data_IF_767633819942
#
_entry.id   IF_767633819942
#
_cell.length_a   1.000
_cell.length_b   1.000
_cell.length_c   1.000
_cell.angle_alpha   90.00
_cell.angle_beta   90.00
_cell.angle_gamma   90.00
#
_symmetry.space_group_name_H-M   'P 1'
#
loop_
_entity.id
_entity.type
_entity.pdbx_description
1 polymer ?
#
# COMPACT_ATOMS: atom_id res chain seq x y z
N UNK A 1 -18.99 -40.31 -46.12
CA UNK A 1 -20.06 -39.22 -47.25
C UNK A 1 -20.23 -38.08 -46.46
N UNK A 2 -19.48 -36.90 -47.26
CA UNK A 2 -19.01 -35.70 -46.09
C UNK A 2 -20.44 -35.10 -45.28
N UNK A 3 -19.53 -34.00 -44.59
CA UNK A 3 -19.20 -32.71 -44.91
C UNK A 3 -17.85 -32.13 -43.53
N UNK A 4 -16.80 -31.45 -44.28
CA UNK A 4 -15.98 -30.39 -43.84
C UNK A 4 -17.13 -29.02 -43.58
N UNK A 5 -17.01 -28.14 -42.63
CA UNK A 5 -16.00 -26.82 -42.25
C UNK A 5 -16.66 -26.39 -41.11
N UNK A 6 -16.05 -25.46 -40.30
CA UNK A 6 -14.61 -24.56 -40.44
C UNK A 6 -13.70 -24.46 -39.28
N UNK A 7 -12.58 -24.83 -38.69
CA UNK A 7 -11.59 -23.78 -38.94
C UNK A 7 -11.91 -22.56 -38.10
N UNK A 8 -10.27 -22.14 -37.26
CA UNK A 8 -9.97 -21.15 -36.60
C UNK A 8 -10.64 -19.89 -35.51
N UNK A 9 -9.25 -19.69 -34.85
CA UNK A 9 -9.37 -18.62 -33.75
C UNK A 9 -9.89 -19.02 -32.73
N UNK A 10 -9.92 -18.63 -31.60
CA UNK A 10 -8.57 -18.10 -31.17
C UNK A 10 -8.81 -18.61 -29.22
N UNK A 11 -6.93 -18.85 -29.30
CA UNK A 11 -6.58 -18.55 -27.68
C UNK A 11 -7.61 -17.60 -27.02
N UNK A 12 -7.85 -17.13 -25.64
CA UNK A 12 -7.62 -16.11 -24.91
C UNK A 12 -8.53 -16.25 -23.38
N UNK A 13 -8.40 -16.57 -22.43
CA UNK A 13 -9.22 -16.27 -21.04
C UNK A 13 -10.14 -15.51 -21.19
N UNK A 14 -11.75 -15.47 -20.68
CA UNK A 14 -12.21 -15.57 -19.87
C UNK A 14 -12.75 -16.28 -18.62
N UNK A 15 -12.22 -15.29 -17.51
CA UNK A 15 -12.76 -14.83 -16.24
C UNK A 15 -13.38 -15.86 -15.22
N UNK A 16 -12.44 -15.71 -14.40
CA UNK A 16 -12.80 -16.34 -12.59
C UNK A 16 -14.35 -16.17 -12.32
N UNK A 17 -15.06 -17.20 -11.94
CA UNK A 17 -16.27 -17.50 -12.11
C UNK A 17 -16.79 -17.24 -10.45
N UNK A 18 -17.26 -16.15 -10.19
CA UNK A 18 -17.60 -15.71 -9.06
C UNK A 18 -19.09 -16.67 -8.49
N UNK A 19 -18.93 -17.44 -7.62
CA UNK A 19 -19.73 -18.47 -7.43
C UNK A 19 -20.84 -17.88 -6.27
N UNK A 20 -22.21 -16.96 -7.26
CA UNK A 20 -22.77 -16.64 -6.47
C UNK A 20 -23.91 -17.48 -5.90
N UNK A 21 -23.85 -18.43 -4.69
CA UNK A 21 -24.77 -19.48 -3.82
C UNK A 21 -25.14 -18.14 -2.49
N UNK A 22 -26.36 -17.31 -2.62
CA UNK A 22 -27.15 -17.38 -1.55
C UNK A 22 -28.12 -18.10 -0.84
N UNK A 23 -28.13 -18.48 0.30
CA UNK A 23 -28.99 -18.74 1.06
C UNK A 23 -29.17 -18.42 1.93
N UNK A 24 -30.60 -17.72 2.40
CA UNK A 24 -31.22 -16.85 3.87
C UNK A 24 -30.59 -17.37 4.94
N UNK A 25 -30.26 -16.81 5.98
CA UNK A 25 -30.63 -17.07 7.68
C UNK A 25 -29.78 -16.01 8.58
N UNK A 26 -30.56 -15.90 9.64
CA UNK A 26 -31.02 -14.09 10.02
C UNK A 26 -29.34 -13.64 10.52
N UNK A 27 -29.31 -12.45 10.77
CA UNK A 27 -28.37 -11.34 10.89
C UNK A 27 -27.72 -10.91 12.39
N UNK A 28 -26.36 -11.57 13.10
CA UNK A 28 -25.56 -10.17 13.84
C UNK A 28 -25.02 -10.67 13.23
N UNK A 29 -24.55 -8.96 12.48
CA UNK A 29 -23.47 -8.54 11.89
C UNK A 29 -22.53 -8.29 12.60
N UNK A 30 -20.84 -8.67 13.32
CA UNK A 30 -20.07 -8.14 13.87
C UNK A 30 -18.89 -8.51 13.29
N UNK A 31 -19.25 -8.52 11.51
CA UNK A 31 -17.52 -7.87 11.17
C UNK A 31 -17.94 -6.84 11.80
N UNK A 32 -16.71 -5.86 13.14
CA UNK A 32 -16.42 -4.59 12.54
C UNK A 32 -16.49 -4.52 11.38
N UNK A 33 -16.84 -3.99 10.48
CA UNK A 33 -17.06 -3.71 9.05
C UNK A 33 -16.71 -1.54 9.70
N UNK A 34 -16.98 -1.47 10.70
CA UNK A 34 -15.70 -0.22 10.84
C UNK A 34 -14.23 -0.17 10.27
N UNK A 35 -14.28 0.09 9.02
CA UNK A 35 -12.80 0.53 8.25
C UNK A 35 -12.14 1.04 9.72
N UNK A 36 -10.78 0.26 9.73
CA UNK A 36 -10.11 0.86 10.82
C UNK A 36 -9.45 2.28 10.51
N UNK A 37 -9.84 3.05 9.87
CA UNK A 37 -9.91 4.20 9.68
C UNK A 37 -11.32 5.02 10.01
N UNK A 38 -12.60 4.59 9.88
CA UNK A 38 -14.07 5.15 10.09
C UNK A 38 -13.99 5.59 11.44
N UNK A 39 -13.77 5.49 12.49
CA UNK A 39 -13.89 5.96 13.62
C UNK A 39 -12.99 7.20 13.97
N UNK A 40 -12.10 7.82 13.34
CA UNK A 40 -10.96 8.88 14.18
C UNK A 40 -9.95 9.08 13.02
N UNK A 41 -9.98 8.44 12.17
CA UNK A 41 -9.12 8.83 10.83
C UNK A 41 -9.08 9.38 9.78
N UNK A 42 -8.18 10.79 9.24
CA UNK A 42 -8.42 11.35 8.65
C UNK A 42 -8.62 11.38 7.55
N UNK A 43 -8.04 10.02 6.76
CA UNK A 43 -7.44 9.38 5.71
C UNK A 43 -8.95 8.49 5.01
N UNK A 44 -9.57 7.99 5.91
CA UNK A 44 -10.91 6.90 5.71
C UNK A 44 -12.05 7.94 4.98
N UNK A 45 -12.15 9.20 5.39
CA UNK A 45 -13.84 9.65 4.98
C UNK A 45 -13.07 10.82 3.29
N UNK A 46 -11.63 11.01 3.57
CA UNK A 46 -11.03 11.55 2.08
C UNK A 46 -10.68 10.63 0.68
N UNK A 47 -9.59 9.23 1.02
CA UNK A 47 -9.01 8.86 0.26
C UNK A 47 -9.84 7.19 0.18
N UNK A 48 -10.68 6.59 1.01
CA UNK A 48 -11.10 5.41 0.46
C UNK A 48 -12.86 5.84 0.36
N UNK A 49 -13.09 6.82 0.95
CA UNK A 49 -14.56 7.47 0.19
C UNK A 49 -14.27 7.80 -1.41
N UNK A 50 -13.19 8.02 -1.89
CA UNK A 50 -12.83 8.77 -3.23
C UNK A 50 -13.24 7.44 -4.10
N UNK A 51 -13.44 6.48 -4.32
CA UNK A 51 -13.15 5.26 -5.12
C UNK A 51 -14.49 5.59 -5.88
N UNK A 52 -15.72 6.65 -5.48
CA UNK A 52 -16.58 7.61 -6.81
C UNK A 52 -16.59 8.72 -6.35
N UNK A 53 -15.54 9.69 -7.02
CA UNK A 53 -16.08 10.77 -7.03
C UNK A 53 -15.35 12.20 -5.82
N UNK A 54 -14.93 11.85 -4.83
CA UNK A 54 -14.38 13.02 -4.20
C UNK A 54 -13.33 13.90 -4.15
N UNK A 55 -13.91 15.55 -4.29
CA UNK A 55 -12.59 15.82 -4.65
C UNK A 55 -11.16 16.30 -3.47
N UNK A 56 -10.86 14.93 -3.18
CA UNK A 56 -9.70 14.80 -2.67
C UNK A 56 -8.37 14.58 -3.58
N UNK A 57 -8.57 14.12 -5.15
CA UNK A 57 -7.92 13.99 -6.09
C UNK A 57 -7.85 15.32 -6.82
N UNK A 58 -8.64 16.01 -6.60
CA UNK A 58 -8.50 17.31 -7.74
C UNK A 58 -9.77 16.82 -8.66
N UNK A 59 -10.41 16.30 -8.63
CA UNK A 59 -11.27 15.08 -9.95
C UNK A 59 -10.54 13.92 -10.80
N UNK A 60 -9.76 13.94 -10.49
CA UNK A 60 -8.50 13.00 -11.16
C UNK A 60 -8.19 11.46 -9.97
N UNK A 61 -8.47 10.02 -10.92
CA UNK A 61 -8.66 8.61 -10.41
C UNK A 61 -6.89 9.06 -9.47
N UNK A 62 -7.27 8.01 -8.44
CA UNK A 62 -6.07 7.43 -7.47
C UNK A 62 -5.05 6.57 -8.86
N UNK A 63 -4.19 6.97 -8.39
CA UNK A 63 -2.95 5.67 -9.53
C UNK A 63 -1.79 5.61 -8.66
N UNK A 64 -1.94 4.08 -7.85
CA UNK A 64 -0.63 3.45 -7.87
C UNK A 64 -0.09 2.81 -8.40
N UNK A 65 1.56 2.06 -7.70
CA UNK A 65 2.02 0.93 -8.25
C UNK A 65 2.47 0.31 -6.73
N UNK A 66 1.91 -0.56 -7.03
CA UNK A 66 2.58 -2.16 -6.52
C UNK A 66 3.62 -2.38 -6.35
N UNK A 67 3.60 -2.92 -4.76
CA UNK A 67 5.33 -2.99 -4.16
C UNK A 67 6.00 -3.90 -5.04
N UNK A 68 5.46 -4.85 -5.78
CA UNK A 68 6.06 -5.67 -6.95
C UNK A 68 6.72 -5.16 -8.32
N UNK A 69 6.23 -3.59 -8.23
CA UNK A 69 6.95 -2.58 -9.23
C UNK A 69 7.53 -2.26 -8.90
N UNK A 70 7.72 -1.61 -7.29
CA UNK A 70 9.01 -0.96 -6.86
C UNK A 70 9.73 -1.15 -6.50
N UNK A 71 10.07 -2.69 -5.95
CA UNK A 71 11.40 -3.25 -5.63
C UNK A 71 12.09 -4.01 -7.11
N UNK A 72 11.68 -3.67 -7.91
CA UNK A 72 11.73 -3.93 -9.20
C UNK A 72 12.56 -2.78 -10.22
N UNK A 73 11.52 -1.80 -9.79
CA UNK A 73 12.15 -0.50 -10.43
C UNK A 73 12.84 0.47 -9.75
N UNK A 74 13.88 0.21 -8.92
CA UNK A 74 14.93 0.87 -8.04
C UNK A 74 15.24 2.25 -8.24
N UNK A 75 15.55 2.46 -9.93
CA UNK A 75 15.72 3.63 -10.29
C UNK A 75 15.06 4.60 -10.33
N UNK A 76 13.55 4.29 -10.43
CA UNK A 76 12.62 5.23 -10.30
C UNK A 76 12.31 5.75 -9.16
N UNK A 77 12.51 5.46 -8.01
CA UNK A 77 12.12 5.89 -6.58
C UNK A 77 12.49 7.55 -6.59
N UNK A 78 12.66 7.79 -7.65
CA UNK A 78 13.22 9.40 -7.16
C UNK A 78 13.67 10.16 -6.40
N UNK A 79 12.95 11.04 -5.24
CA UNK A 79 13.60 11.53 -4.11
C UNK A 79 14.23 10.82 -3.09
N UNK A 80 13.55 9.42 -3.17
CA UNK A 80 13.42 8.38 -2.36
C UNK A 80 14.61 7.49 -2.61
N UNK A 81 15.84 7.44 -2.17
CA UNK A 81 17.16 6.77 -2.13
C UNK A 81 17.04 5.10 -1.48
N UNK A 82 17.53 4.49 -2.36
CA UNK A 82 17.16 2.67 -1.98
C UNK A 82 17.88 2.50 -0.52
N UNK A 83 19.07 2.88 -0.36
CA UNK A 83 19.29 3.32 1.29
C UNK A 83 18.13 4.01 2.41
N UNK A 84 17.26 4.50 2.02
CA UNK A 84 16.65 5.04 3.05
C UNK A 84 15.64 4.05 3.74
N UNK A 85 15.93 4.08 5.05
CA UNK A 85 15.63 3.41 6.24
C UNK A 85 13.76 3.48 6.21
N UNK A 86 13.60 2.54 6.87
CA UNK A 86 12.02 2.77 7.49
C UNK A 86 12.14 3.87 8.47
N UNK A 87 13.07 3.95 9.39
CA UNK A 87 12.54 4.75 10.61
C UNK A 87 12.95 6.03 10.12
N UNK A 88 14.02 6.22 8.75
CA UNK A 88 14.39 7.78 8.42
C UNK A 88 12.80 8.28 8.58
N UNK A 89 11.82 7.75 7.43
CA UNK A 89 10.74 8.21 7.38
C UNK A 89 9.22 8.39 8.69
N UNK A 90 9.84 7.04 9.23
CA UNK A 90 8.66 6.91 10.33
C UNK A 90 9.32 7.79 11.84
N UNK A 91 10.07 8.12 11.98
CA UNK A 91 10.98 7.95 13.24
C UNK A 91 10.14 6.34 13.90
N UNK A 92 9.81 5.39 13.86
CA UNK A 92 9.51 4.54 14.18
C UNK A 92 10.08 2.92 14.05
N UNK A 93 10.48 1.82 14.75
CA UNK A 93 10.73 0.49 14.04
C UNK A 93 9.88 0.13 13.27
N UNK A 94 9.86 -0.88 12.06
CA UNK A 94 8.71 -1.53 11.79
C UNK A 94 8.55 -2.49 12.54
N UNK A 95 7.03 -3.00 12.11
CA UNK A 95 6.33 -4.02 12.72
C UNK A 95 7.15 -5.34 12.62
N UNK A 96 7.34 -5.99 13.88
CA UNK A 96 7.80 -6.96 13.73
C UNK A 96 6.83 -8.32 14.15
N UNK A 97 6.96 -10.01 14.49
CA UNK A 97 5.85 -10.35 14.89
C UNK A 97 6.04 -10.97 16.20
N UNK A 98 4.69 -11.30 16.74
CA UNK A 98 5.05 -11.46 18.30
C UNK A 98 3.90 -10.53 18.87
N UNK A 99 3.71 -11.01 20.32
CA UNK A 99 3.19 -10.44 21.22
C UNK A 99 4.15 -8.38 21.37
N UNK A 100 3.16 -8.19 20.87
CA UNK A 100 3.54 -6.19 20.58
C UNK A 100 4.81 -6.07 19.44
N UNK A 101 4.47 -7.18 18.58
CA UNK A 101 5.76 -6.50 17.08
C UNK A 101 7.56 -6.96 17.47
N UNK A 102 7.53 -6.83 18.63
CA UNK A 102 8.70 -7.41 19.48
C UNK A 102 10.11 -8.33 18.31
N UNK A 103 9.24 -9.58 18.08
CA UNK A 103 10.19 -10.18 16.72
C UNK A 103 10.74 -10.09 15.48
N UNK A 104 11.60 -9.90 15.17
CA UNK A 104 12.04 -9.94 13.78
C UNK A 104 13.11 -9.99 14.15
N UNK A 105 13.41 -11.17 12.59
CA UNK A 105 14.66 -12.30 12.82
C UNK A 105 15.11 -12.03 11.49
N UNK A 106 16.82 -12.25 11.34
CA UNK A 106 17.46 -12.05 10.31
C UNK A 106 16.82 -13.63 9.31
N UNK A 107 18.23 -13.66 8.66
CA UNK A 107 17.92 -14.76 7.39
C UNK A 107 18.56 -15.94 8.31
N UNK A 108 19.03 -16.01 9.38
CA UNK A 108 19.61 -17.45 10.31
C UNK A 108 18.59 -17.35 11.21
N UNK A 109 17.61 -16.60 11.71
CA UNK A 109 16.70 -16.59 12.51
C UNK A 109 17.16 -15.98 13.91
N UNK A 110 17.74 -15.49 13.98
CA UNK A 110 18.21 -14.35 15.19
C UNK A 110 17.93 -13.36 15.51
N UNK A 111 17.40 -12.52 16.17
CA UNK A 111 16.85 -11.66 16.90
C UNK A 111 17.17 -10.33 16.61
N UNK A 112 16.73 -9.29 15.56
CA UNK A 112 17.17 -8.09 14.98
C UNK A 112 17.62 -7.20 16.57
N UNK A 113 18.40 -6.57 16.45
CA UNK A 113 18.99 -5.41 17.55
C UNK A 113 18.30 -4.25 17.34
N UNK A 114 17.62 -3.39 17.82
CA UNK A 114 16.77 -2.17 17.56
C UNK A 114 17.76 -1.20 16.80
N UNK A 115 19.08 -1.52 17.01
CA UNK A 115 20.15 -0.68 15.96
C UNK A 115 19.88 -1.44 14.58
N UNK A 116 19.49 -2.92 14.32
CA UNK A 116 19.48 -3.56 12.44
C UNK A 116 17.85 -3.00 11.99
N UNK A 117 16.98 -2.87 13.57
CA UNK A 117 15.73 -2.40 13.03
C UNK A 117 15.40 -0.99 12.22
N UNK A 118 16.07 -0.35 13.05
CA UNK A 118 16.39 1.33 12.21
C UNK A 118 17.08 1.30 11.18
N UNK A 119 17.59 1.00 10.41
CA UNK A 119 18.68 0.60 9.76
C UNK A 119 18.29 -0.66 8.74
N UNK A 120 16.70 -1.22 8.66
CA UNK A 120 15.94 -2.02 7.56
C UNK A 120 15.96 -0.75 6.38
N UNK A 121 16.33 -1.23 5.67
CA UNK A 121 15.74 -0.30 4.72
C UNK A 121 14.53 -0.74 4.06
N UNK A 122 13.96 0.22 3.32
CA UNK A 122 12.32 0.14 2.02
C UNK A 122 12.54 -0.99 1.17
N UNK A 123 13.73 -1.06 0.55
CA UNK A 123 13.76 -2.05 -0.04
C UNK A 123 13.93 -3.35 0.06
N UNK A 124 14.77 -3.52 1.39
CA UNK A 124 15.04 -4.57 1.79
C UNK A 124 14.20 -5.10 2.61
N UNK A 125 13.19 -4.32 3.10
CA UNK A 125 11.49 -4.62 3.51
C UNK A 125 10.81 -4.97 1.85
N UNK A 126 10.61 -4.35 0.79
CA UNK A 126 9.76 -4.84 0.08
C UNK A 126 10.18 -5.97 -0.70
N UNK A 127 11.74 -5.99 -0.99
CA UNK A 127 12.06 -7.53 -1.40
C UNK A 127 12.00 -8.71 -0.45
N UNK A 128 11.57 -8.52 0.83
CA UNK A 128 11.55 -9.51 1.76
C UNK A 128 10.16 -9.65 2.60
N UNK A 129 9.21 -10.24 1.75
CA UNK A 129 7.45 -9.67 2.12
C UNK A 129 7.43 -11.59 2.57
N UNK A 130 6.05 -11.38 3.29
CA UNK A 130 5.68 -12.35 3.98
C UNK A 130 5.88 -12.23 5.89
N UNK A 131 5.41 -13.85 6.09
CA UNK A 131 6.04 -14.29 7.76
C UNK A 131 4.48 -14.61 8.12
N UNK A 132 3.79 -14.30 7.74
CA UNK A 132 2.33 -14.50 8.53
C UNK A 132 1.86 -14.17 9.70
N UNK A 133 1.13 -14.42 9.85
CA UNK A 133 0.07 -13.43 11.23
C UNK A 133 0.78 -14.54 13.05
N UNK A 134 2.49 -14.11 12.70
CA UNK A 134 3.20 -15.02 13.69
C UNK A 134 3.07 -16.46 13.41
N UNK A 135 2.62 -17.21 12.79
CA UNK A 135 2.48 -18.14 12.39
C UNK A 135 3.59 -18.99 11.52
N UNK A 136 3.92 -18.41 10.27
CA UNK A 136 5.18 -18.57 9.40
C UNK A 136 6.44 -18.84 9.55
N UNK A 137 7.50 -19.25 8.66
CA UNK A 137 8.71 -18.61 9.01
C UNK A 137 8.86 -17.20 8.82
N UNK A 138 9.53 -16.46 9.62
CA UNK A 138 9.28 -15.26 9.71
C UNK A 138 11.13 -15.07 9.22
N UNK A 139 12.08 -16.02 9.43
CA UNK A 139 13.22 -15.58 9.18
C UNK A 139 13.66 -14.91 7.96
N UNK A 140 14.04 -14.09 8.16
CA UNK A 140 14.56 -12.66 7.00
C UNK A 140 13.78 -11.95 6.16
N UNK A 141 12.38 -12.07 7.12
CA UNK A 141 11.00 -11.29 6.65
C UNK A 141 10.98 -10.38 7.48
N UNK A 142 10.60 -8.95 6.67
CA UNK A 142 10.70 -7.58 7.42
C UNK A 142 9.31 -6.84 6.93
N UNK A 143 7.94 -7.48 5.98
CA UNK A 143 6.96 -6.94 5.83
C UNK A 143 6.16 -6.73 7.24
N UNK A 144 6.04 -7.61 8.45
CA UNK A 144 5.26 -7.92 9.49
C UNK A 144 4.00 -8.11 9.24
N UNK A 145 3.41 -8.11 10.18
CA UNK A 145 1.50 -8.58 10.25
C UNK A 145 1.07 -7.79 8.80
N UNK A 146 0.56 -9.30 8.38
CA UNK A 146 -0.24 -8.54 6.89
C UNK A 146 0.83 -8.06 6.06
N UNK A 147 1.42 -8.12 6.30
CA UNK A 147 3.02 -7.29 5.18
C UNK A 147 2.76 -5.53 5.36
N UNK A 148 1.90 -5.34 6.43
CA UNK A 148 2.23 -3.82 6.89
C UNK A 148 3.37 -2.88 6.74
N UNK A 149 4.55 -3.18 6.93
CA UNK A 149 5.46 -2.37 6.48
C UNK A 149 5.97 -2.04 4.85
N UNK A 150 5.17 -3.26 4.28
CA UNK A 150 5.56 -3.09 2.91
C UNK A 150 4.62 -2.09 2.26
N UNK A 151 3.92 -2.17 2.56
CA UNK A 151 2.43 -1.60 2.26
C UNK A 151 2.74 0.20 2.57
N UNK A 152 3.20 0.23 4.11
CA UNK A 152 3.93 1.43 4.38
C UNK A 152 5.22 1.98 3.41
N UNK A 153 6.09 1.15 3.29
CA UNK A 153 6.96 1.50 2.59
C UNK A 153 6.59 1.95 0.73
N UNK A 154 5.42 1.05 0.32
CA UNK A 154 5.02 1.27 -0.99
C UNK A 154 3.63 2.84 -1.07
N UNK A 155 3.29 3.02 0.46
CA UNK A 155 2.54 4.31 0.29
C UNK A 155 3.42 5.87 0.26
N UNK A 156 4.93 5.08 1.04
CA UNK A 156 6.27 6.61 1.17
C UNK A 156 6.37 6.24 -0.23
N UNK A 157 6.71 5.74 -1.39
CA UNK A 157 7.36 5.56 -2.46
C UNK A 157 6.00 6.17 -3.33
N UNK A 158 4.71 5.88 -3.48
CA UNK A 158 4.04 6.45 -4.08
C UNK A 158 3.34 7.98 -3.79
N UNK A 159 3.45 8.41 -2.85
CA UNK A 159 3.70 9.57 -2.38
C UNK A 159 4.45 10.66 -2.76
N UNK A 160 5.77 9.99 -2.85
CA UNK A 160 6.80 10.69 -3.11
C UNK A 160 7.35 10.71 -4.72
N UNK A 161 6.23 9.92 -5.46
CA UNK A 161 6.17 9.48 -6.66
C UNK A 161 4.89 10.30 -7.60
N UNK A 162 4.28 11.16 -7.12
CA UNK A 162 3.28 11.53 -7.11
C UNK A 162 3.00 12.86 -7.87
N UNK A 163 2.41 12.54 -9.26
CA UNK A 163 2.86 13.73 -10.12
C UNK A 163 4.17 13.26 -11.60
N UNK A 164 4.38 12.14 -11.56
CA UNK A 164 5.64 11.91 -12.00
C UNK A 164 4.92 10.63 -12.99
N UNK A 165 4.97 10.69 -14.29
CA UNK A 165 5.39 9.62 -15.01
C UNK A 165 5.95 8.53 -15.27
N UNK A 166 5.84 7.32 -14.65
CA UNK A 166 6.51 6.48 -14.39
C UNK A 166 6.35 5.13 -15.53
N UNK A 167 7.23 4.50 -16.36
CA UNK A 167 6.76 3.91 -16.97
C UNK A 167 5.57 3.74 -18.10
N UNK A 168 5.14 5.27 -18.52
CA UNK A 168 4.13 5.97 -19.01
C UNK A 168 3.06 6.06 -18.27
N UNK A 169 3.16 5.71 -17.12
CA UNK A 169 1.85 5.34 -15.99
C UNK A 169 1.84 6.83 -15.33
N UNK A 170 0.79 7.50 -14.97
CA UNK A 170 0.88 9.11 -14.39
C UNK A 170 0.50 8.39 -12.97
N UNK A 171 1.18 8.40 -12.14
CA UNK A 171 1.30 8.34 -10.36
C UNK A 171 0.60 9.32 -9.57
N UNK A 172 -0.68 9.41 -9.38
CA UNK A 172 -1.97 10.11 -8.77
C UNK A 172 -1.90 9.89 -7.49
N UNK A 173 -1.11 10.36 -6.31
CA UNK A 173 -1.39 10.48 -5.07
C UNK A 173 -1.03 11.36 -4.73
N UNK A 174 -2.18 12.45 -4.33
CA UNK A 174 -1.82 14.09 -3.89
C UNK A 174 -2.41 13.82 -2.25
N UNK A 175 -1.33 12.88 -1.18
CA UNK A 175 -1.38 13.31 0.22
C UNK A 175 -0.44 14.18 0.73
N UNK A 176 0.22 14.91 -0.30
CA UNK A 176 1.66 15.71 0.48
C UNK A 176 0.83 17.26 -0.02
N UNK A 177 1.24 18.04 1.02
CA UNK A 177 0.55 19.80 0.64
C UNK A 177 1.19 20.34 -0.39
N UNK A 178 2.93 19.97 -0.71
CA UNK A 178 3.58 20.30 -2.02
C UNK A 178 4.16 19.05 -2.60
N UNK A 179 3.29 18.19 -3.55
CA UNK A 179 4.30 17.53 -4.04
C UNK A 179 4.95 17.96 -5.23
N UNK A 180 6.59 17.84 -4.66
CA UNK A 180 7.39 18.69 -6.25
C UNK A 180 7.59 18.14 -6.84
N UNK A 181 6.74 17.35 -7.70
CA UNK A 181 6.45 17.01 -8.99
C UNK A 181 4.71 17.06 -9.90
N UNK A 182 4.14 17.79 -9.01
CA UNK A 182 3.04 18.84 -9.37
C UNK A 182 3.05 19.99 -9.67
N UNK A 183 3.58 20.85 -10.88
CA UNK A 183 3.39 21.86 -11.11
C UNK A 183 1.91 22.48 -10.88
N UNK A 184 1.52 22.79 -10.04
CA UNK A 184 0.22 23.69 -9.72
C UNK A 184 0.35 25.09 -10.55
N UNK A 185 0.14 24.66 -11.80
CA UNK A 185 -1.15 26.08 -12.83
C UNK A 185 -2.18 26.18 -11.93
N UNK A 186 -1.86 27.06 -10.93
CA UNK A 186 -3.08 27.88 -10.36
C UNK A 186 -4.11 28.96 -11.71
N UNK A 187 -4.61 27.95 -11.96
CA UNK A 187 -5.81 28.56 -12.51
C UNK A 187 -6.81 27.97 -12.31
N UNK A 188 -7.83 29.12 -11.36
CA UNK A 188 -9.02 28.24 -11.12
C UNK A 188 -9.27 27.27 -9.44
N UNK A 189 -8.62 28.00 -8.66
CA UNK A 189 -9.89 27.95 -7.16
C UNK A 189 -9.24 26.46 -6.53
N UNK A 190 -9.21 25.77 -6.94
CA UNK A 190 -8.86 24.20 -6.32
C UNK A 190 -7.76 23.79 -5.95
N UNK A 191 -6.85 24.44 -5.43
CA UNK A 191 -6.11 23.98 -4.50
C UNK A 191 -5.72 22.32 -3.73
N UNK A 192 -5.33 21.87 -4.81
CA UNK A 192 -5.15 20.01 -4.22
C UNK A 192 -4.04 20.17 -2.94
N UNK A 193 -5.36 20.70 -1.43
CA UNK A 193 -4.42 20.59 -0.62
C UNK A 193 -4.00 18.99 -0.09
N UNK A 194 -3.61 18.40 -0.43
CA UNK A 194 -2.61 17.13 0.45
C UNK A 194 -2.86 17.37 1.99
N UNK A 195 -2.85 16.11 2.76
CA UNK A 195 -3.01 16.06 3.79
C UNK A 195 -2.29 16.23 4.92
N UNK A 196 -0.83 16.24 4.33
CA UNK A 196 0.46 16.17 5.26
C UNK A 196 1.51 16.72 4.44
N UNK A 197 2.19 17.77 5.42
CA UNK A 197 3.50 18.95 5.06
C UNK A 197 4.69 18.03 4.88
N UNK A 198 4.80 17.02 4.78
CA UNK A 198 5.85 15.92 4.38
C UNK A 198 5.47 14.14 4.37
N UNK A 199 6.99 13.77 3.38
CA UNK A 199 6.99 12.36 3.40
C UNK A 199 6.67 11.57 4.73
N UNK A 200 7.69 12.09 5.51
CA UNK A 200 7.90 11.90 7.02
C UNK A 200 6.80 12.02 7.92
N UNK A 201 5.91 13.28 7.95
CA UNK A 201 4.35 12.88 8.41
C UNK A 201 3.31 12.07 8.24
N UNK A 202 3.26 11.76 6.60
CA UNK A 202 2.64 10.59 6.08
C UNK A 202 2.68 9.66 6.39
N UNK A 203 4.46 9.21 6.88
CA UNK A 203 4.61 7.93 6.85
C UNK A 203 4.72 7.91 8.47
N UNK A 204 4.46 8.58 9.11
CA UNK A 204 4.84 8.35 10.80
C UNK A 204 3.26 8.23 11.20
N UNK A 205 2.04 8.85 10.07
CA UNK A 205 0.74 9.06 10.27
C UNK A 205 0.08 7.42 10.34
N UNK A 206 0.62 6.66 9.32
CA UNK A 206 0.35 5.32 8.74
C UNK A 206 1.14 4.56 9.38
N UNK A 207 2.02 4.82 9.62
CA UNK A 207 2.46 3.78 11.44
C UNK A 207 1.97 4.20 12.69
N UNK A 208 1.85 5.29 13.35
CA UNK A 208 0.69 5.38 14.35
C UNK A 208 -0.38 4.87 14.50
N UNK A 209 -1.24 4.91 13.15
CA UNK A 209 -2.04 5.03 12.90
C UNK A 209 -2.19 3.20 12.74
N UNK A 210 -1.23 2.39 12.36
CA UNK A 210 -1.41 0.78 12.61
C UNK A 210 -1.66 0.21 13.52
N UNK A 211 -0.71 0.72 14.66
CA UNK A 211 -0.46 0.50 16.12
C UNK A 211 -1.59 -0.44 16.55
N UNK A 212 -1.18 -1.81 16.89
CA UNK A 212 -2.69 -2.74 17.55
C UNK A 212 -3.38 -3.34 16.74
N UNK A 213 -3.25 -2.57 15.51
CA UNK A 213 -4.38 -3.44 14.20
C UNK A 213 -3.52 -3.60 12.88
N UNK A 214 -2.54 -3.92 13.01
CA UNK A 214 -1.03 -4.20 11.93
C UNK A 214 -1.88 -4.57 10.92
N UNK A 215 -2.39 -5.85 10.82
CA UNK A 215 -2.98 -6.90 9.65
C UNK A 215 -4.43 -6.22 9.37
N UNK A 216 -5.04 -5.85 10.17
CA UNK A 216 -6.32 -4.73 9.56
C UNK A 216 -6.05 -3.63 8.88
N UNK A 217 -5.05 -2.54 9.51
CA UNK A 217 -4.07 -1.81 8.68
C UNK A 217 -3.72 -2.34 7.21
N UNK A 218 -3.26 -3.46 7.35
CA UNK A 218 -2.69 -3.72 6.07
C UNK A 218 -3.69 -4.21 5.07
N UNK A 219 -4.91 -4.91 5.37
CA UNK A 219 -5.91 -5.91 4.57
C UNK A 219 -6.18 -4.08 4.22
N UNK A 220 -6.76 -2.69 4.29
CA UNK A 220 -6.84 -1.86 3.82
C UNK A 220 -5.98 -0.72 2.56
N UNK A 221 -4.93 -0.87 3.14
CA UNK A 221 -4.18 -0.65 2.27
C UNK A 221 -3.66 -1.51 1.06
N UNK A 222 -3.79 -3.07 1.51
CA UNK A 222 -3.59 -3.58 0.28
C UNK A 222 -4.86 -3.31 -0.67
N UNK A 223 -6.23 -3.49 -0.25
CA UNK A 223 -7.67 -2.93 -1.03
C UNK A 223 -7.24 -1.51 -1.79
N UNK A 224 -6.61 -0.58 -0.95
CA UNK A 224 -6.64 0.73 -1.38
C UNK A 224 -5.67 0.58 -2.45
N UNK A 225 -5.00 -0.15 -2.66
CA UNK A 225 -3.51 -0.51 -3.71
C UNK A 225 -4.20 -1.61 -4.99
N UNK A 226 -5.00 -2.06 -4.46
CA UNK A 226 -5.46 -3.51 -5.68
C UNK A 226 -6.76 -2.73 -6.28
N UNK A 227 -7.13 -1.49 -5.90
CA UNK A 227 -8.26 -1.06 -6.51
C UNK A 227 -7.99 0.44 -6.82
N UNK A 228 -6.60 1.10 -7.38
CA UNK A 228 -5.71 2.03 -7.85
C UNK A 228 -4.75 1.59 -8.70
N UNK A 229 -4.18 0.39 -9.28
CA UNK A 229 -3.27 0.16 -9.68
C UNK A 229 -3.23 1.08 -11.06
N UNK A 230 -2.20 2.22 -10.95
CA UNK A 230 -1.93 2.46 -12.53
C UNK A 230 -1.58 1.87 -13.33
#
# INVERSE_FOLDING_TARGET
>A
MESMDNNEKTRISSRRKFLKRTTAGAILASLPAASVWGQDSLIAGSIVASGTGSDFAGGSSIALLSPGYWKNHTQEWGIVPTTASYYSYTNKKPFGYGTWGTLMKDSNGDVLSDTDMQNLTLLKILQNPGGGNGEGNIKGKFAGPGNINCYIAEMILNAANHGRTVSGQLINFPVLFDSANVGFGSSNGTSHRGLFPSLNAFANYLHTSAIGKETAMAQELEALLNGNHA
#
